data_IF_854399581920
#
_entry.id   IF_854399581920
#
_cell.length_a   1.000
_cell.length_b   1.000
_cell.length_c   1.000
_cell.angle_alpha   90.00
_cell.angle_beta   90.00
_cell.angle_gamma   90.00
#
_symmetry.space_group_name_H-M   'P 1'
#
loop_
_entity.id
_entity.type
_entity.pdbx_description
1 polymer ?
#
# COMPACT_ATOMS: atom_id res chain seq x y z
N UNK A 1 10.68 14.32 -4.16
CA UNK A 1 10.07 14.10 -5.62
C UNK A 1 9.55 13.04 -5.27
N UNK A 2 8.58 12.23 -5.73
CA UNK A 2 7.25 11.16 -6.01
C UNK A 2 7.84 10.14 -6.56
N UNK A 3 8.02 9.07 -6.26
CA UNK A 3 8.10 7.87 -6.63
C UNK A 3 6.54 6.76 -6.45
N UNK A 4 6.26 6.01 -7.60
CA UNK A 4 5.13 5.50 -7.51
C UNK A 4 5.28 4.13 -8.62
N UNK A 5 4.84 3.11 -8.24
CA UNK A 5 5.11 1.89 -9.34
C UNK A 5 3.86 2.18 -10.61
N UNK A 6 4.36 2.08 -12.09
CA UNK A 6 3.87 2.57 -13.19
C UNK A 6 2.41 1.35 -13.03
N UNK A 7 2.66 0.35 -12.69
CA UNK A 7 1.08 -0.87 -12.81
C UNK A 7 0.40 -0.09 -12.07
N UNK A 8 0.45 0.60 -10.71
CA UNK A 8 -1.05 1.13 -9.63
C UNK A 8 -1.56 1.95 -10.66
N UNK A 9 -2.63 1.23 -11.47
CA UNK A 9 -3.87 2.10 -12.08
C UNK A 9 -4.55 2.88 -11.26
N UNK A 10 -3.60 3.48 -9.75
CA UNK A 10 -4.35 4.24 -8.94
C UNK A 10 -3.96 5.67 -9.32
N UNK A 11 -4.33 6.31 -9.87
CA UNK A 11 -3.83 7.65 -10.39
C UNK A 11 -3.86 8.64 -9.41
N UNK A 12 -5.08 7.67 -8.20
CA UNK A 12 -5.31 8.84 -7.11
C UNK A 12 -3.72 8.97 -5.89
N UNK A 13 -2.21 7.93 -5.99
CA UNK A 13 -1.01 8.77 -5.68
C UNK A 13 -0.44 9.71 -6.17
N UNK A 14 -0.45 9.75 -7.34
CA UNK A 14 -0.33 10.96 -8.06
C UNK A 14 -1.28 12.20 -8.57
N UNK A 15 -2.39 12.25 -8.50
CA UNK A 15 -3.57 12.98 -8.27
C UNK A 15 -3.42 13.80 -6.93
N UNK A 16 -3.00 12.84 -5.99
CA UNK A 16 -3.37 13.43 -4.65
C UNK A 16 -2.52 14.47 -4.27
N UNK A 17 -0.78 14.39 -5.33
CA UNK A 17 0.03 15.13 -5.43
C UNK A 17 0.28 16.25 -6.34
N UNK A 18 -0.32 16.08 -7.57
CA UNK A 18 -1.06 17.09 -8.32
C UNK A 18 -1.82 18.38 -7.45
N UNK A 19 -2.77 17.68 -6.99
CA UNK A 19 -3.73 18.40 -5.98
C UNK A 19 -3.28 19.60 -4.70
N UNK A 20 -1.68 18.98 -4.16
CA UNK A 20 -0.74 19.68 -3.54
C UNK A 20 0.13 20.42 -3.93
N UNK A 21 0.26 20.77 -5.78
CA UNK A 21 1.27 21.58 -6.63
C UNK A 21 2.20 20.53 -6.37
N UNK A 22 2.31 19.00 -5.96
CA UNK A 22 3.94 18.53 -6.21
C UNK A 22 4.09 17.84 -6.58
N UNK A 23 3.14 18.00 -8.11
CA UNK A 23 3.69 16.76 -8.97
C UNK A 23 4.59 17.29 -10.30
N UNK A 24 4.67 18.70 -9.92
CA UNK A 24 5.71 19.29 -11.04
C UNK A 24 4.77 19.70 -12.37
N UNK A 25 5.39 20.07 -13.40
CA UNK A 25 4.87 20.33 -14.80
C UNK A 25 4.35 19.00 -15.34
N UNK A 26 2.95 18.86 -16.19
CA UNK A 26 2.90 17.87 -17.25
C UNK A 26 3.03 17.84 -18.25
N UNK A 27 4.18 16.92 -18.99
CA UNK A 27 4.95 16.64 -20.02
C UNK A 27 3.72 16.61 -21.25
N UNK A 28 3.36 17.03 -22.17
CA UNK A 28 2.37 16.80 -23.00
C UNK A 28 2.23 15.53 -23.53
N UNK A 29 3.86 15.12 -23.93
CA UNK A 29 3.99 14.05 -24.97
C UNK A 29 4.60 13.10 -24.09
N UNK A 30 4.71 12.77 -22.98
CA UNK A 30 4.33 11.63 -22.16
C UNK A 30 3.08 11.69 -21.54
N UNK A 31 2.43 12.05 -20.89
CA UNK A 31 1.56 12.15 -19.94
C UNK A 31 2.23 12.18 -19.10
N UNK A 32 3.28 12.40 -18.30
CA UNK A 32 3.99 12.14 -17.29
C UNK A 32 4.03 13.33 -16.74
N UNK A 33 4.25 13.44 -15.39
CA UNK A 33 4.81 14.35 -14.22
C UNK A 33 6.11 14.59 -13.99
N UNK A 34 6.43 15.70 -14.29
CA UNK A 34 8.22 16.19 -14.42
C UNK A 34 8.76 15.65 -13.06
N UNK A 35 8.06 15.72 -11.70
CA UNK A 35 8.70 15.91 -10.04
C UNK A 35 8.19 14.02 -9.92
N UNK A 36 7.56 13.53 -10.88
CA UNK A 36 6.95 11.62 -10.68
C UNK A 36 8.09 11.08 -10.91
N UNK A 37 8.53 10.35 -10.48
CA UNK A 37 9.81 8.76 -10.44
C UNK A 37 8.72 7.94 -11.02
N UNK A 38 8.68 7.38 -12.21
CA UNK A 38 7.39 6.54 -12.64
C UNK A 38 8.84 4.66 -12.44
N UNK A 39 7.95 3.61 -11.95
CA UNK A 39 8.80 2.63 -11.52
C UNK A 39 8.40 1.57 -12.16
N UNK A 40 8.63 0.79 -13.23
CA UNK A 40 7.99 -0.14 -14.14
C UNK A 40 7.69 -1.74 -13.05
N UNK A 41 6.54 -1.78 -12.88
CA UNK A 41 6.32 -3.06 -12.52
C UNK A 41 5.53 -4.15 -13.98
N UNK A 42 6.80 -4.79 -14.38
CA UNK A 42 6.04 -5.54 -15.49
C UNK A 42 6.47 -6.91 -15.41
N UNK A 43 5.83 -7.50 -16.35
CA UNK A 43 6.34 -9.19 -16.16
C UNK A 43 7.71 -9.58 -16.76
N UNK A 44 8.74 -8.27 -16.90
CA UNK A 44 9.85 -8.21 -17.26
C UNK A 44 10.98 -8.45 -16.05
N UNK A 45 10.07 -7.78 -15.05
CA UNK A 45 10.88 -7.62 -13.62
C UNK A 45 10.41 -8.48 -12.69
N UNK A 46 9.69 -9.37 -12.75
CA UNK A 46 8.80 -10.07 -12.24
C UNK A 46 7.63 -9.30 -11.19
N UNK A 47 7.35 -8.18 -11.88
CA UNK A 47 6.70 -6.57 -10.92
C UNK A 47 7.34 -6.84 -9.79
N UNK A 48 8.74 -6.90 -9.79
CA UNK A 48 9.22 -6.17 -8.82
C UNK A 48 10.23 -4.63 -8.75
N UNK A 49 9.86 -3.44 -8.56
CA UNK A 49 10.45 -2.61 -8.92
C UNK A 49 11.91 -2.11 -8.46
N UNK A 50 12.70 -1.54 -9.01
CA UNK A 50 13.93 -1.43 -8.89
C UNK A 50 14.14 -0.11 -7.54
N UNK A 51 14.97 -0.09 -6.54
CA UNK A 51 15.20 0.52 -5.87
C UNK A 51 16.18 1.97 -6.53
N UNK A 52 15.38 3.10 -6.71
CA UNK A 52 16.20 4.28 -7.47
C UNK A 52 17.26 4.95 -7.06
N UNK A 53 18.22 5.18 -7.59
CA UNK A 53 19.51 5.85 -7.81
C UNK A 53 19.49 7.03 -6.89
N UNK A 54 18.47 7.70 -7.00
CA UNK A 54 18.56 9.03 -6.33
C UNK A 54 17.87 9.01 -4.58
N UNK A 55 18.12 9.93 -4.59
CA UNK A 55 17.16 10.22 -2.98
C UNK A 55 15.60 10.88 -3.88
N UNK A 56 14.28 10.07 -3.04
CA UNK A 56 13.13 10.58 -3.14
C UNK A 56 12.44 10.91 -2.26
N UNK A 57 11.60 11.85 -2.01
CA UNK A 57 11.26 12.62 -0.74
C UNK A 57 9.81 11.05 0.19
N UNK A 58 9.03 10.92 -1.33
CA UNK A 58 8.07 9.99 -0.68
C UNK A 58 7.68 8.78 -2.00
N UNK A 59 7.64 7.51 -1.47
CA UNK A 59 7.35 6.43 -2.12
C UNK A 59 6.06 5.39 -2.08
N UNK A 60 5.40 5.19 -3.02
CA UNK A 60 4.20 4.62 -2.65
C UNK A 60 4.53 2.99 -3.16
N UNK A 61 3.99 2.25 -2.05
CA UNK A 61 4.02 0.62 -2.37
C UNK A 61 2.81 0.17 -2.08
N UNK A 62 2.12 -0.15 -2.84
CA UNK A 62 0.82 -0.87 -2.61
C UNK A 62 1.05 -2.73 -2.70
N UNK A 63 0.89 -3.66 -2.06
CA UNK A 63 1.87 -5.53 -1.98
C UNK A 63 0.04 -5.35 -0.81
N UNK A 64 -0.33 -6.65 -1.11
CA UNK A 64 -0.51 -7.01 -2.64
C UNK A 64 -1.03 -6.03 -3.93
N UNK A 65 -0.41 -6.37 -4.89
CA UNK A 65 -0.56 -5.22 -5.39
C UNK A 65 -2.02 -5.38 -6.18
N UNK A 66 -2.66 -3.95 -6.77
CA UNK A 66 -3.38 -4.08 -7.69
C UNK A 66 -3.48 -3.19 -9.03
N UNK A 67 -3.25 -3.71 -10.17
CA UNK A 67 -3.99 -5.16 -10.78
C UNK A 67 -3.41 -6.46 -10.76
N UNK A 68 -1.91 -6.44 -10.40
CA UNK A 68 -1.39 -7.45 -11.16
C UNK A 68 -1.28 -8.98 -9.71
N UNK A 69 -2.11 -8.57 -8.72
CA UNK A 69 -2.01 -9.50 -7.34
C UNK A 69 -1.06 -10.33 -7.39
N UNK A 70 0.64 -9.49 -7.63
CA UNK A 70 1.83 -9.81 -7.22
C UNK A 70 2.29 -9.35 -5.49
N UNK A 71 3.04 -9.91 -4.92
CA UNK A 71 3.50 -9.46 -3.77
C UNK A 71 4.96 -9.22 -3.35
N UNK A 72 5.69 -8.55 -2.44
CA UNK A 72 7.18 -8.39 -2.05
C UNK A 72 6.99 -9.34 -0.83
N UNK A 73 8.26 -10.09 -1.16
CA UNK A 73 8.46 -10.40 0.20
C UNK A 73 9.18 -9.99 1.49
N UNK A 74 9.56 -10.54 2.57
CA UNK A 74 10.18 -9.75 3.48
C UNK A 74 11.71 -9.28 3.04
N UNK A 75 12.43 -10.18 2.20
CA UNK A 75 14.03 -9.70 1.78
C UNK A 75 13.51 -8.00 0.98
N UNK A 76 12.88 -8.32 -0.15
CA UNK A 76 12.36 -7.69 -0.98
C UNK A 76 12.04 -6.03 -0.57
N UNK A 77 11.35 -6.14 0.56
CA UNK A 77 10.43 -5.40 1.12
C UNK A 77 11.57 -4.50 2.34
N UNK A 78 12.50 -5.36 2.88
CA UNK A 78 13.42 -5.05 3.63
C UNK A 78 14.55 -3.63 2.42
N UNK A 79 14.66 -4.10 1.29
CA UNK A 79 15.39 -3.16 0.50
C UNK A 79 15.16 -1.77 0.84
N UNK A 80 13.53 -1.76 0.38
CA UNK A 80 12.82 -0.22 0.80
C UNK A 80 12.99 0.45 1.99
N UNK A 81 12.85 -0.40 2.75
CA UNK A 81 12.97 0.20 3.97
C UNK A 81 14.66 0.62 4.65
N UNK A 82 15.40 0.15 4.17
CA UNK A 82 16.79 0.83 4.35
C UNK A 82 17.43 1.73 3.26
N UNK A 83 16.29 1.12 2.14
CA UNK A 83 16.62 2.95 1.45
C UNK A 83 16.21 4.07 1.78
N UNK A 84 14.98 3.75 2.65
CA UNK A 84 13.94 4.97 3.14
C UNK A 84 14.55 5.45 4.63
N UNK A 85 15.12 4.46 5.30
CA UNK A 85 16.23 4.94 6.37
C UNK A 85 17.40 5.79 6.14
N UNK A 86 17.85 5.31 4.95
CA UNK A 86 19.39 5.75 3.78
C UNK A 86 18.53 7.43 3.24
N UNK A 87 17.71 7.69 3.07
CA UNK A 87 17.72 8.89 2.70
C UNK A 87 16.57 9.31 2.78
N UNK A 88 15.94 9.32 4.22
CA UNK A 88 15.30 10.04 4.80
C UNK A 88 13.71 9.94 4.03
N UNK A 89 13.04 8.83 3.20
CA UNK A 89 12.48 8.77 2.40
C UNK A 89 11.09 8.24 3.15
N UNK A 90 9.96 9.20 3.08
CA UNK A 90 8.91 8.72 3.80
C UNK A 90 8.04 7.61 2.73
N UNK A 91 7.89 6.39 2.84
CA UNK A 91 6.78 4.95 2.69
C UNK A 91 5.66 5.16 2.96
N UNK A 92 4.81 5.64 2.15
CA UNK A 92 3.29 5.54 1.76
C UNK A 92 2.93 3.99 1.39
N UNK A 93 2.77 2.60 2.80
CA UNK A 93 2.40 1.42 2.12
C UNK A 93 0.90 1.45 2.29
N UNK A 94 0.18 0.82 0.89
CA UNK A 94 -1.17 0.53 0.83
C UNK A 94 -1.34 -1.08 0.92
N UNK A 95 -1.61 -1.68 1.98
CA UNK A 95 -1.80 -2.89 2.60
C UNK A 95 -3.61 -3.63 2.54
N UNK A 96 -4.09 -2.65 1.11
CA UNK A 96 -5.54 -2.98 1.39
C UNK A 96 -5.87 -4.45 0.96
N UNK A 97 -5.30 -5.08 0.02
CA UNK A 97 -5.48 -6.31 0.13
C UNK A 97 -4.40 -7.61 1.21
N UNK A 98 -4.12 -7.15 2.05
CA UNK A 98 -2.83 -7.71 2.82
C UNK A 98 -4.24 -9.34 3.44
N UNK A 99 -5.32 -9.51 3.80
CA UNK A 99 -5.82 -10.46 4.26
C UNK A 99 -5.69 -11.49 2.90
N UNK A 100 -5.35 -11.26 1.86
CA UNK A 100 -5.41 -12.58 0.54
C UNK A 100 -4.03 -13.06 0.97
N UNK A 101 -3.46 -12.72 1.48
CA UNK A 101 -1.67 -13.64 2.00
C UNK A 101 -2.04 -14.69 2.07
N UNK A 102 -1.05 -15.68 1.32
CA UNK A 102 -1.61 -17.32 1.73
C UNK A 102 0.60 -17.43 2.11
N UNK A 103 1.10 -17.19 1.91
CA UNK A 103 2.41 -17.19 1.77
C UNK A 103 3.30 -16.99 3.12
N UNK A 104 3.87 -17.64 3.79
CA UNK A 104 4.01 -17.15 5.33
C UNK A 104 5.60 -16.25 5.08
N UNK A 105 6.09 -15.77 3.89
CA UNK A 105 7.41 -15.28 3.72
C UNK A 105 7.14 -13.73 3.07
N UNK A 106 5.62 -13.98 2.74
CA UNK A 106 5.12 -12.48 2.36
C UNK A 106 4.70 -11.85 3.73
N UNK A 107 4.98 -10.65 3.65
CA UNK A 107 4.26 -9.63 5.14
C UNK A 107 2.89 -9.04 5.23
N UNK A 108 2.55 -9.66 6.43
CA UNK A 108 1.02 -8.80 6.14
C UNK A 108 1.18 -7.53 6.68
N UNK A 109 1.95 -6.86 7.19
CA UNK A 109 2.62 -5.57 7.01
C UNK A 109 3.51 -5.10 7.31
N UNK A 110 3.97 -3.82 6.62
CA UNK A 110 5.58 -3.25 6.33
C UNK A 110 6.57 -3.05 7.60
N UNK A 111 5.45 -3.21 9.00
CA UNK A 111 5.99 -3.57 10.72
C UNK A 111 6.78 -4.29 10.95
N UNK A 112 6.32 -5.64 9.82
CA UNK A 112 7.18 -6.87 10.29
C UNK A 112 8.48 -6.66 10.02
N UNK A 113 8.96 -5.59 9.00
CA UNK A 113 10.47 -5.11 8.54
C UNK A 113 10.43 -4.40 9.58
N UNK A 114 12.19 -4.81 10.33
CA UNK A 114 12.92 -3.79 11.37
C UNK A 114 13.36 -2.73 10.88
N UNK A 115 12.99 -1.42 11.15
CA UNK A 115 13.02 0.15 10.99
C UNK A 115 11.93 0.68 10.21
N UNK A 116 10.85 -0.16 9.80
CA UNK A 116 9.99 0.23 9.20
C UNK A 116 9.20 1.40 9.97
N UNK A 117 8.89 1.61 11.12
CA UNK A 117 8.46 2.57 12.87
C UNK A 117 8.76 4.09 11.84
N UNK A 118 9.97 3.92 11.76
CA UNK A 118 10.63 5.04 11.11
C UNK A 118 10.84 5.68 10.07
N UNK A 119 10.17 5.12 9.40
CA UNK A 119 10.45 5.67 7.64
C UNK A 119 8.97 5.31 7.06
N UNK A 120 7.94 4.43 7.45
CA UNK A 120 6.46 4.18 6.90
C UNK A 120 5.48 4.50 7.31
N UNK A 121 4.45 4.50 6.88
CA UNK A 121 3.11 5.44 7.09
C UNK A 121 2.36 4.18 6.42
N UNK A 122 1.43 3.21 6.92
CA UNK A 122 0.76 2.01 6.50
C UNK A 122 -0.83 1.89 6.13
N UNK A 123 -1.87 2.16 5.23
CA UNK A 123 -3.17 1.96 5.28
C UNK A 123 -3.52 0.64 5.15
N UNK A 124 -4.48 0.47 5.74
CA UNK A 124 -5.33 -0.38 6.41
C UNK A 124 -7.11 -0.46 5.05
N UNK A 125 -7.96 -1.44 5.18
CA UNK A 125 -9.14 -1.20 4.36
C UNK A 125 -9.62 -2.35 4.59
N UNK A 126 -10.69 -2.47 5.14
CA UNK A 126 -11.65 -3.22 5.48
C UNK A 126 -12.85 -3.59 4.00
N UNK A 127 -12.93 -3.06 2.98
CA UNK A 127 -13.45 -2.67 2.02
C UNK A 127 -13.06 -4.30 1.37
N UNK A 128 -11.98 -4.54 1.57
CA UNK A 128 -11.41 -6.14 0.87
C UNK A 128 -11.57 -7.39 1.58
N UNK A 129 -10.94 -6.72 3.22
CA UNK A 129 -11.27 -7.80 4.05
C UNK A 129 -12.19 -8.34 4.41
N UNK A 130 -13.17 -7.43 4.51
CA UNK A 130 -14.60 -8.08 4.74
C UNK A 130 -16.14 -7.45 4.41
N UNK A 131 -16.11 -6.51 2.98
CA UNK A 131 -16.83 -6.67 2.42
C UNK A 131 -17.43 -4.98 2.47
N UNK A 132 -16.45 -4.24 3.62
CA UNK A 132 -17.11 -2.71 3.41
C UNK A 132 -16.78 -1.74 2.10
N UNK A 133 -16.75 -2.20 1.01
CA UNK A 133 -16.49 -1.42 -0.18
C UNK A 133 -17.52 -0.10 0.17
N UNK A 134 -19.13 -0.93 0.32
CA UNK A 134 -19.69 0.29 0.62
C UNK A 134 -20.26 1.24 1.99
N UNK A 135 -19.81 0.79 2.76
CA UNK A 135 -19.46 1.07 4.08
C UNK A 135 -18.91 2.01 4.47
N UNK A 136 -17.59 2.26 4.26
CA UNK A 136 -16.43 3.07 3.75
C UNK A 136 -15.76 3.31 5.23
N UNK A 137 -15.04 2.10 5.60
CA UNK A 137 -13.94 1.90 6.57
C UNK A 137 -12.47 1.27 6.06
N UNK A 138 -11.58 2.21 6.53
CA UNK A 138 -10.20 1.88 7.02
C UNK A 138 -9.49 2.63 8.16
N UNK A 139 -7.92 2.59 7.86
CA UNK A 139 -7.38 3.72 9.04
C UNK A 139 -6.08 3.30 8.27
N UNK A 140 -5.79 4.37 9.24
CA UNK A 140 -4.38 4.47 8.86
C UNK A 140 -3.23 4.48 9.78
N UNK A 141 -2.21 4.15 9.83
CA UNK A 141 -1.17 3.64 11.14
C UNK A 141 0.17 4.57 11.08
N UNK A 142 0.20 5.23 11.71
CA UNK A 142 0.86 6.36 11.81
C UNK A 142 2.39 6.55 13.40
N UNK A 143 3.17 5.59 13.14
CA UNK A 143 4.23 5.38 14.16
C UNK A 143 4.36 6.74 14.84
N UNK A 144 4.64 6.49 16.09
CA UNK A 144 5.00 7.78 16.78
C UNK A 144 6.58 8.14 16.80
N UNK A 145 7.18 7.03 16.85
CA UNK A 145 8.70 6.64 16.07
C UNK A 145 9.03 7.81 14.63
N UNK A 146 7.73 8.05 13.89
CA UNK A 146 8.25 8.54 12.60
C UNK A 146 8.24 10.11 12.72
N UNK A 147 9.33 11.07 12.31
CA UNK A 147 9.32 12.00 12.27
C UNK A 147 9.94 12.32 10.83
N UNK A 148 9.65 13.82 10.46
CA UNK A 148 10.32 14.32 9.26
C UNK A 148 11.07 15.57 9.56
N UNK A 149 11.67 16.05 8.81
CA UNK A 149 12.68 17.33 9.01
C UNK A 149 11.53 18.46 8.64
N UNK A 150 11.73 19.47 9.40
CA UNK A 150 10.95 21.12 9.10
C UNK A 150 12.03 21.77 7.98
N UNK A 151 11.35 22.51 7.29
CA UNK A 151 12.40 24.09 6.37
C UNK A 151 13.63 23.91 7.03
N UNK A 152 13.71 24.48 8.06
CA UNK A 152 14.66 24.52 9.01
C UNK A 152 15.11 23.91 9.69
N UNK A 153 14.76 22.50 9.46
CA UNK A 153 15.65 20.97 9.64
C UNK A 153 15.42 20.36 11.02
N UNK A 154 14.59 21.02 12.10
CA UNK A 154 13.95 20.53 13.18
C UNK A 154 13.57 19.12 12.77
N UNK A 155 13.25 18.21 13.34
CA UNK A 155 12.69 16.86 13.12
C UNK A 155 11.14 16.93 14.20
N UNK A 156 9.86 16.91 13.29
CA UNK A 156 8.98 16.74 14.26
C UNK A 156 8.18 15.39 13.91
N UNK A 157 7.41 15.18 15.27
CA UNK A 157 6.39 13.61 15.13
C UNK A 157 5.83 13.83 14.20
N UNK A 158 5.47 12.91 13.03
CA UNK A 158 4.19 13.12 11.77
C UNK A 158 2.98 12.60 12.28
N UNK A 159 3.27 11.83 13.54
CA UNK A 159 1.68 11.46 14.55
C UNK A 159 1.09 12.02 15.00
N UNK A 160 1.73 13.75 15.49
CA UNK A 160 1.35 14.59 16.07
C UNK A 160 0.34 15.61 14.90
N UNK A 161 1.34 15.67 13.72
CA UNK A 161 0.53 16.33 12.88
C UNK A 161 -0.98 15.87 12.02
N UNK A 162 -0.25 14.33 11.56
CA UNK A 162 -1.70 13.54 11.28
C UNK A 162 -2.62 13.70 12.50
N UNK A 163 -2.81 13.18 13.54
CA UNK A 163 -3.95 12.95 14.51
C UNK A 163 -4.24 14.91 14.48
N UNK A 164 -3.70 15.92 14.30
CA UNK A 164 -4.16 16.97 14.50
C UNK A 164 -4.90 17.28 13.31
N UNK A 165 -4.37 16.99 11.72
CA UNK A 165 -5.31 17.09 10.77
C UNK A 165 -6.79 16.12 10.38
N UNK A 166 -6.44 14.75 11.12
CA UNK A 166 -7.66 14.08 11.17
C UNK A 166 -8.55 14.40 12.03
N UNK A 167 -8.62 15.08 13.47
CA UNK A 167 -9.24 15.29 14.21
C UNK A 167 -10.15 16.81 13.42
N UNK A 168 -9.83 17.33 12.57
CA UNK A 168 -9.65 18.97 12.08
C UNK A 168 -10.36 18.90 10.94
N UNK A 169 -10.12 17.82 9.92
CA UNK A 169 -10.65 17.33 8.41
C UNK A 169 -11.93 15.99 8.26
N UNK A 170 -11.66 15.60 9.25
CA UNK A 170 -12.75 14.44 8.91
C UNK A 170 -13.44 13.99 10.38
N UNK A 171 -12.66 13.53 11.32
CA UNK A 171 -13.08 12.89 12.95
C UNK A 171 -13.49 11.26 12.41
N UNK A 172 -13.28 11.08 11.33
CA UNK A 172 -13.48 9.44 11.27
C UNK A 172 -14.97 8.95 10.53
N UNK A 173 -15.02 7.56 10.28
CA UNK A 173 -16.23 7.17 10.00
C UNK A 173 -17.27 7.32 11.21
N UNK A 174 -18.52 7.06 10.74
CA UNK A 174 -19.51 6.88 11.51
C UNK A 174 -19.45 5.88 12.84
N UNK A 175 -19.76 5.79 13.93
CA UNK A 175 -20.19 4.94 15.11
C UNK A 175 -20.70 3.60 14.95
N UNK A 176 -20.92 3.31 13.98
CA UNK A 176 -22.08 2.24 13.57
C UNK A 176 -20.88 1.47 12.73
N UNK A 177 -20.30 1.95 11.94
CA UNK A 177 -18.94 1.59 11.31
C UNK A 177 -18.18 1.12 11.90
N UNK A 178 -17.71 1.63 12.46
CA UNK A 178 -16.63 1.55 13.72
C UNK A 178 -16.74 0.43 14.38
N UNK A 179 -17.73 0.20 15.04
CA UNK A 179 -18.57 -1.00 15.77
C UNK A 179 -18.53 -2.25 14.99
N UNK A 180 -18.97 -2.44 13.76
CA UNK A 180 -18.77 -3.37 12.93
C UNK A 180 -17.36 -3.37 12.15
N UNK A 181 -16.59 -2.64 12.12
CA UNK A 181 -15.13 -2.64 12.21
C UNK A 181 -14.66 -3.65 12.89
N UNK A 182 -14.95 -3.04 14.55
CA UNK A 182 -14.63 -4.00 15.53
C UNK A 182 -14.84 -5.31 15.56
N UNK A 183 -15.79 -5.55 15.32
CA UNK A 183 -16.38 -7.18 15.29
C UNK A 183 -15.96 -8.18 14.37
N UNK A 184 -15.25 -7.53 13.15
CA UNK A 184 -14.31 -8.18 11.92
C UNK A 184 -12.86 -8.50 13.19
N UNK A 185 -12.82 -8.04 14.08
CA UNK A 185 -11.48 -9.06 15.35
C UNK A 185 -11.87 -9.82 16.13
N UNK A 186 -13.10 -9.67 16.39
CA UNK A 186 -14.06 -11.19 17.03
C UNK A 186 -13.83 -12.62 16.56
N UNK A 187 -13.48 -13.63 17.13
CA UNK A 187 -13.26 -14.74 17.14
C UNK A 187 -14.34 -15.47 15.77
N UNK A 188 -15.39 -15.02 15.96
CA UNK A 188 -16.68 -15.36 15.24
C UNK A 188 -16.11 -14.46 13.80
N UNK A 189 -16.03 -13.29 13.64
CA UNK A 189 -15.74 -12.41 12.65
C UNK A 189 -14.73 -12.67 11.66
N UNK A 190 -13.39 -12.93 12.36
CA UNK A 190 -12.34 -13.91 11.91
C UNK A 190 -12.75 -15.12 10.93
N UNK A 191 -13.41 -15.46 12.10
CA UNK A 191 -13.68 -17.19 11.28
C UNK A 191 -14.81 -17.17 10.43
N UNK A 192 -15.88 -16.23 10.12
CA UNK A 192 -16.08 -15.56 9.09
C UNK A 192 -15.27 -14.99 7.84
N UNK A 193 -14.34 -14.39 8.20
CA UNK A 193 -13.50 -13.64 7.19
C UNK A 193 -13.00 -14.61 6.45
N UNK A 194 -12.17 -15.63 7.19
CA UNK A 194 -11.38 -16.63 6.58
C UNK A 194 -12.23 -17.62 5.68
N UNK A 195 -13.67 -17.77 5.73
CA UNK A 195 -13.88 -18.47 4.85
C UNK A 195 -14.71 -17.71 3.68
N UNK A 196 -14.49 -16.77 4.00
CA UNK A 196 -14.73 -15.43 2.44
C UNK A 196 -13.73 -15.02 1.88
N UNK A 197 -12.31 -15.70 2.37
CA UNK A 197 -11.26 -15.29 1.62
C UNK A 197 -10.64 -16.66 1.16
N UNK A 198 -11.23 -17.82 2.15
CA UNK A 198 -10.88 -18.80 0.99
C UNK A 198 -11.77 -19.55 -0.11
N UNK A 199 -12.85 -18.63 -0.17
CA UNK A 199 -13.97 -18.91 -1.07
C UNK A 199 -13.19 -18.18 -2.48
N UNK A 200 -12.79 -16.77 -2.15
CA UNK A 200 -12.30 -16.45 -3.34
C UNK A 200 -10.76 -16.77 -3.69
N UNK A 201 -9.93 -17.23 -2.61
CA UNK A 201 -9.00 -17.69 -3.29
C UNK A 201 -8.80 -19.14 -3.64
N UNK A 202 -9.71 -19.94 -3.29
CA UNK A 202 -10.01 -21.29 -4.26
C UNK A 202 -10.79 -20.80 -6.18
N UNK A 203 -11.35 -19.40 -5.85
CA UNK A 203 -11.94 -19.21 -7.44
C UNK A 203 -10.72 -18.84 -8.01
N UNK A 204 -9.90 -18.02 -7.29
CA UNK A 204 -8.47 -17.69 -7.89
C UNK A 204 -8.24 -18.79 -8.74
N UNK A 205 -7.68 -19.64 -7.53
CA UNK A 205 -6.98 -20.81 -7.69
C UNK A 205 -7.77 -21.33 -9.37
N UNK A 206 -8.77 -21.81 -9.09
CA UNK A 206 -9.77 -22.50 -10.76
C UNK A 206 -9.64 -21.45 -11.66
N UNK A 207 -9.46 -20.07 -11.42
CA UNK A 207 -9.87 -19.48 -12.74
C UNK A 207 -7.95 -18.89 -13.32
N UNK A 208 -6.76 -19.31 -12.63
CA UNK A 208 -5.75 -19.11 -12.92
C UNK A 208 -5.25 -20.81 -13.66
N UNK A 209 -5.97 -21.59 -13.04
CA UNK A 209 -5.17 -23.22 -13.47
C UNK A 209 -6.54 -23.22 -15.31
N UNK A 210 -7.84 -22.72 -15.16
CA UNK A 210 -7.85 -22.98 -16.42
C UNK A 210 -7.87 -21.71 -17.83
N UNK A 211 -7.47 -20.41 -17.06
CA UNK A 211 -6.41 -19.83 -18.01
C UNK A 211 -5.04 -20.27 -18.46
N UNK A 212 -4.44 -20.62 -17.64
CA UNK A 212 -3.10 -21.75 -17.74
C UNK A 212 -3.42 -23.11 -18.62
N UNK A 213 -3.99 -23.68 -18.85
CA UNK A 213 -5.00 -25.22 -19.13
C UNK A 213 -4.85 -24.36 -20.85
N UNK A 214 -5.96 -23.04 -20.95
CA UNK A 214 -5.89 -22.27 -22.33
C UNK A 214 -4.76 -21.71 -23.05
N UNK A 215 -3.16 -22.05 -22.32
CA UNK A 215 -2.20 -21.10 -23.09
C UNK A 215 -1.82 -19.97 -22.81
N UNK A 216 -2.27 -19.37 -21.57
CA UNK A 216 -2.28 -18.36 -21.93
C UNK A 216 -1.35 -18.14 -20.22
N UNK A 217 -0.45 -17.15 -19.90
CA UNK A 217 0.22 -17.00 -19.04
C UNK A 217 -0.88 -15.82 -18.32
N UNK A 218 -0.69 -16.57 -16.56
CA UNK A 218 -1.36 -16.04 -15.86
C UNK A 218 -0.23 -15.22 -14.55
N UNK A 219 -0.74 -14.27 -14.20
CA UNK A 219 0.06 -13.31 -13.06
C UNK A 219 -0.45 -13.46 -11.79
N UNK A 220 0.11 -13.51 -10.51
CA UNK A 220 -1.19 -12.88 -9.40
C UNK A 220 -1.90 -14.40 -9.06
N UNK A 221 -3.05 -14.12 -8.46
CA UNK A 221 -4.22 -15.64 -8.23
C UNK A 221 -3.55 -16.51 -6.96
N UNK A 222 -1.85 -16.12 -6.56
CA UNK A 222 -1.54 -16.68 -4.93
C UNK A 222 -1.93 -16.15 -3.95
N UNK A 223 -1.32 -14.85 -3.42
CA UNK A 223 -1.29 -13.95 -2.54
C UNK A 223 -2.72 -12.95 -2.72
N UNK A 224 -3.33 -12.76 -3.56
CA UNK A 224 -4.64 -12.01 -3.75
C UNK A 224 -5.36 -11.86 -5.50
#
# INVERSE_FOLDING_TARGET
RLVGSEMCIRDRYIDSNVMCGRAGVLEEGTGKWSNVTYMPCTSENDFIPEIPDKRIDIVYLCYPNNPTGTTLTKPELKKWVDYALANDTLILFDAAYEAYIQDADVPHSIYEIKGAKKCAIEFRSFSKTAGFTGVRCGYTVVPKELTAATLEGDRIPLNKLWNRRQCTKFNGTSYITQRAAEAVYSAEGKAQIKETINYYMTNAGIMKEGLEASGLKVYGGVNA
#
